data_IF_779988018661
#
_entry.id   IF_779988018661
#
_cell.length_a   1.000
_cell.length_b   1.000
_cell.length_c   1.000
_cell.angle_alpha   90.00
_cell.angle_beta   90.00
_cell.angle_gamma   90.00
#
_symmetry.space_group_name_H-M   'P 1'
#
loop_
_entity.id
_entity.type
_entity.pdbx_description
1 polymer ?
#
# COMPACT_ATOMS: atom_id res chain seq x y z
N UNK A 1 -27.39 -8.31 -20.95
CA UNK A 1 -27.54 -8.94 -19.36
C UNK A 1 -26.14 -7.75 -18.93
N UNK A 2 -26.47 -6.38 -18.73
CA UNK A 2 -25.21 -5.11 -17.90
C UNK A 2 -25.19 -6.63 -16.47
N UNK A 3 -24.34 -6.88 -16.42
CA UNK A 3 -23.70 -7.42 -15.25
C UNK A 3 -23.30 -5.94 -14.32
N UNK A 4 -24.09 -5.80 -13.36
CA UNK A 4 -24.10 -4.77 -12.09
C UNK A 4 -22.91 -5.19 -12.15
N UNK A 5 -22.00 -3.57 -12.29
CA UNK A 5 -20.78 -3.64 -11.61
C UNK A 5 -20.18 -4.05 -10.70
N UNK A 6 -19.66 -5.70 -10.47
CA UNK A 6 -19.17 -6.15 -9.21
C UNK A 6 -18.05 -4.96 -8.81
N UNK A 7 -18.28 -4.06 -8.71
CA UNK A 7 -17.26 -2.88 -8.01
C UNK A 7 -17.59 -2.63 -6.74
N UNK A 8 -16.43 -2.71 -5.90
CA UNK A 8 -16.89 -2.68 -4.36
C UNK A 8 -16.91 -0.76 -4.30
N UNK A 9 -17.49 -0.74 -3.42
CA UNK A 9 -17.86 0.77 -3.19
C UNK A 9 -16.52 1.66 -3.12
N UNK A 10 -16.44 2.91 -3.95
CA UNK A 10 -15.31 3.66 -4.21
C UNK A 10 -14.93 4.02 -2.36
N UNK A 11 -14.17 3.35 -1.63
CA UNK A 11 -13.62 4.15 -0.38
C UNK A 11 -12.83 5.25 -0.83
N UNK A 12 -12.64 6.21 0.51
CA UNK A 12 -11.86 7.13 0.55
C UNK A 12 -11.56 7.88 1.82
N UNK A 13 -10.09 7.74 2.46
CA UNK A 13 -9.73 7.99 3.77
C UNK A 13 -9.60 9.73 3.80
N UNK A 14 -10.07 10.12 4.61
CA UNK A 14 -8.89 11.40 5.22
C UNK A 14 -8.45 11.37 6.46
N UNK A 15 -7.72 12.06 6.83
CA UNK A 15 -6.91 12.13 8.10
C UNK A 15 -7.23 13.34 8.88
N UNK A 16 -7.92 13.87 9.69
CA UNK A 16 -7.90 15.06 10.07
C UNK A 16 -7.19 15.24 11.47
N UNK A 17 -6.69 16.22 11.63
CA UNK A 17 -5.94 16.86 13.21
C UNK A 17 -7.18 16.73 13.98
N UNK A 18 -6.52 17.57 15.20
CA UNK A 18 -7.35 17.45 16.35
C UNK A 18 -8.20 19.06 15.95
N UNK A 19 -8.05 20.13 14.78
CA UNK A 19 -8.28 21.49 14.67
C UNK A 19 -9.89 21.11 13.56
N UNK A 20 -9.71 19.69 13.28
CA UNK A 20 -10.43 19.19 11.71
C UNK A 20 -10.15 19.36 10.47
N UNK A 21 -8.65 20.20 10.81
CA UNK A 21 -8.22 20.14 8.95
C UNK A 21 -7.58 19.09 8.48
N UNK A 22 -8.01 18.32 7.50
CA UNK A 22 -7.84 17.30 6.47
C UNK A 22 -6.08 17.46 6.23
N UNK A 23 -5.02 16.60 6.69
CA UNK A 23 -3.74 16.34 6.70
C UNK A 23 -3.29 15.31 5.96
N UNK A 24 -4.17 14.56 5.58
CA UNK A 24 -3.39 13.57 4.33
C UNK A 24 -4.99 12.52 3.94
N UNK A 25 -5.13 11.90 2.70
CA UNK A 25 -5.75 11.51 2.04
C UNK A 25 -5.42 10.11 1.24
N UNK A 26 -6.08 8.98 1.38
CA UNK A 26 -6.14 8.08 0.69
C UNK A 26 -7.09 7.89 -0.56
N UNK A 27 -7.06 8.08 -1.96
CA UNK A 27 -8.19 8.02 -2.87
C UNK A 27 -8.23 6.56 -3.65
N UNK A 28 -8.80 5.81 -4.22
CA UNK A 28 -9.33 4.66 -5.11
C UNK A 28 -9.08 5.27 -6.67
N UNK A 29 -8.69 4.87 -7.39
CA UNK A 29 -7.75 5.66 -8.70
C UNK A 29 -8.44 4.71 -9.53
N UNK A 30 -7.58 3.77 -9.27
CA UNK A 30 -8.33 1.97 -10.14
C UNK A 30 -9.17 1.14 -9.29
N UNK A 31 -10.58 1.12 -9.91
CA UNK A 31 -11.29 0.53 -8.52
C UNK A 31 -10.79 -1.46 -8.59
N UNK A 32 -11.14 -1.45 -7.25
CA UNK A 32 -11.28 -2.93 -7.28
C UNK A 32 -11.96 -3.95 -7.64
N UNK A 33 -12.01 -4.46 -9.05
CA UNK A 33 -13.09 -5.54 -9.87
C UNK A 33 -12.80 -6.57 -9.87
N UNK A 34 -13.25 -8.00 -10.56
CA UNK A 34 -12.46 -9.22 -10.55
C UNK A 34 -12.20 -9.05 -12.04
N UNK A 35 -11.08 -9.83 -12.22
CA UNK A 35 -10.09 -9.84 -13.62
C UNK A 35 -11.22 -10.73 -14.64
N UNK A 36 -10.97 -10.72 -15.78
CA UNK A 36 -11.63 -11.31 -16.49
C UNK A 36 -11.02 -12.97 -16.15
N UNK A 37 -12.32 -13.99 -16.16
CA UNK A 37 -11.99 -15.14 -16.46
C UNK A 37 -11.87 -15.81 -14.67
N UNK A 38 -12.15 -14.56 -13.62
CA UNK A 38 -11.62 -15.03 -12.24
C UNK A 38 -12.65 -14.11 -11.38
N UNK A 39 -12.76 -14.77 -10.12
CA UNK A 39 -13.34 -13.92 -8.94
C UNK A 39 -13.20 -13.10 -8.22
N UNK A 40 -11.67 -12.60 -8.44
CA UNK A 40 -11.14 -11.75 -7.56
C UNK A 40 -10.12 -10.69 -8.35
N UNK A 41 -9.98 -9.72 -7.70
CA UNK A 41 -8.84 -8.63 -8.44
C UNK A 41 -7.31 -9.46 -8.46
N UNK A 42 -7.30 -9.70 -9.74
CA UNK A 42 -5.85 -10.17 -9.82
C UNK A 42 -4.83 -9.30 -10.71
N UNK A 43 -2.99 -9.88 -10.69
CA UNK A 43 -2.44 -8.62 -11.22
C UNK A 43 -2.55 -8.23 -12.06
N UNK A 44 -3.52 -8.67 -13.20
CA UNK A 44 -3.20 -8.38 -14.70
C UNK A 44 -4.63 -6.85 -14.47
N UNK A 45 -5.03 -6.71 -13.33
CA UNK A 45 -5.84 -5.78 -13.51
C UNK A 45 -6.03 -4.85 -11.82
N UNK A 46 -4.76 -4.59 -10.93
CA UNK A 46 -4.28 -4.41 -9.81
C UNK A 46 -5.74 -3.17 -9.52
N UNK A 47 -5.99 -3.26 -8.09
CA UNK A 47 -6.68 -2.21 -7.75
C UNK A 47 -5.78 -1.08 -7.10
N UNK A 48 -5.75 0.43 -7.34
CA UNK A 48 -4.88 1.38 -7.19
C UNK A 48 -5.65 2.63 -6.29
N UNK A 49 -4.59 2.88 -5.27
CA UNK A 49 -4.74 3.68 -3.87
C UNK A 49 -3.79 4.95 -4.45
N UNK A 50 -4.36 6.18 -4.28
CA UNK A 50 -3.25 7.48 -4.82
C UNK A 50 -3.05 8.02 -3.16
N UNK A 51 -1.94 8.45 -2.60
CA UNK A 51 -2.15 8.75 -1.62
C UNK A 51 -1.73 10.05 -1.61
N UNK A 52 -1.77 10.63 -0.47
CA UNK A 52 -2.08 12.24 -1.31
C UNK A 52 -1.76 13.00 0.16
N UNK A 53 -1.10 15.00 0.21
CA UNK A 53 -1.26 15.46 1.10
C UNK A 53 -1.87 16.63 0.53
N UNK A 54 -1.90 17.83 1.75
CA UNK A 54 -2.94 19.23 1.02
C UNK A 54 -1.38 19.58 0.75
N UNK A 55 -2.20 20.69 -0.64
CA UNK A 55 -0.79 21.47 -0.83
C UNK A 55 -0.64 22.62 -0.20
N UNK A 56 0.29 22.94 0.32
CA UNK A 56 0.77 24.09 1.30
C UNK A 56 0.49 25.72 0.46
N UNK A 57 0.50 25.91 -0.89
CA UNK A 57 0.46 26.93 -1.57
C UNK A 57 -0.98 27.06 -1.88
N UNK A 58 -1.75 26.21 -2.61
CA UNK A 58 -3.21 25.94 -2.79
C UNK A 58 -4.29 25.60 -1.75
N UNK A 59 -4.59 26.27 -0.75
CA UNK A 59 -6.23 25.19 0.16
C UNK A 59 -6.94 24.72 -0.66
N UNK A 60 -7.03 23.54 -0.32
CA UNK A 60 -7.87 22.90 -0.70
C UNK A 60 -7.87 21.77 -2.04
N UNK A 61 -6.60 21.95 -1.97
CA UNK A 61 -5.77 21.05 -3.11
C UNK A 61 -5.35 19.63 -2.78
N UNK A 62 -4.94 18.72 -3.58
CA UNK A 62 -4.10 18.09 -2.91
C UNK A 62 -3.13 17.79 -3.89
N UNK A 63 -1.42 17.03 -3.08
CA UNK A 63 -0.42 16.71 -4.03
C UNK A 63 -0.29 14.91 -3.79
N UNK A 64 0.12 14.48 -4.97
CA UNK A 64 0.25 13.34 -5.12
C UNK A 64 1.65 12.90 -4.13
N UNK A 65 1.61 12.08 -3.52
CA UNK A 65 2.80 11.40 -2.70
C UNK A 65 2.88 10.33 -2.84
N UNK A 66 2.30 8.74 -3.22
CA UNK A 66 2.48 7.71 -3.49
C UNK A 66 1.46 6.95 -3.85
N UNK A 67 1.75 6.53 -4.68
CA UNK A 67 0.58 5.00 -5.17
C UNK A 67 0.73 3.50 -4.86
N UNK A 68 -0.28 3.05 -4.24
CA UNK A 68 -0.43 1.39 -3.67
C UNK A 68 -1.20 0.80 -4.84
N UNK A 69 -0.60 -0.30 -5.04
CA UNK A 69 -1.51 -1.32 -5.41
C UNK A 69 -1.78 -2.50 -5.71
N UNK A 70 -2.95 -3.28 -5.33
CA UNK A 70 -2.98 -4.33 -4.59
C UNK A 70 -3.81 -5.21 -5.20
N UNK A 71 -3.30 -6.34 -5.09
CA UNK A 71 -4.01 -7.43 -5.93
C UNK A 71 -4.12 -8.78 -5.11
N UNK A 72 -4.92 -10.07 -5.38
CA UNK A 72 -4.89 -11.50 -4.79
C UNK A 72 -4.22 -12.26 -5.99
N UNK A 73 -3.23 -12.57 -5.30
CA UNK A 73 -2.70 -13.91 -5.67
C UNK A 73 -2.98 -15.20 -5.20
N UNK A 74 -3.84 -16.16 -5.93
CA UNK A 74 -3.89 -17.01 -5.62
C UNK A 74 -2.78 -18.19 -6.05
N UNK A 75 -2.25 -18.66 -5.64
CA UNK A 75 -1.55 -20.36 -5.58
C UNK A 75 -1.35 -21.40 -4.73
N UNK A 76 -0.50 -21.55 -4.31
CA UNK A 76 -0.03 -22.42 -2.90
C UNK A 76 -0.41 -22.00 -1.75
N UNK A 77 -0.41 -20.32 -1.51
CA UNK A 77 -1.15 -19.99 -0.54
C UNK A 77 -2.15 -18.81 -1.10
N UNK A 78 -3.03 -18.40 -0.40
CA UNK A 78 -3.81 -16.98 -0.83
C UNK A 78 -3.51 -16.22 -0.21
N UNK A 79 -2.73 -14.78 -0.66
CA UNK A 79 -2.53 -13.68 -0.13
C UNK A 79 -2.85 -12.34 -1.18
N UNK A 80 -2.95 -11.71 -0.68
CA UNK A 80 -3.22 -10.13 -0.98
C UNK A 80 -1.56 -9.66 -1.06
N UNK A 81 -1.25 -9.12 -2.51
CA UNK A 81 -0.32 -8.48 -2.73
C UNK A 81 -0.04 -7.05 -2.40
N UNK A 82 0.56 -5.81 -1.68
CA UNK A 82 0.61 -4.47 -1.93
C UNK A 82 1.84 -4.31 -1.98
N UNK A 83 1.97 -3.34 -3.01
CA UNK A 83 3.01 -3.02 -4.42
C UNK A 83 2.60 -1.51 -3.96
N UNK A 84 3.84 -0.60 -2.79
CA UNK A 84 3.65 0.57 -3.15
C UNK A 84 4.65 1.64 -4.17
N UNK A 85 4.82 2.49 -4.39
CA UNK A 85 5.73 3.48 -5.24
C UNK A 85 5.63 4.76 -4.36
N UNK A 86 6.65 5.42 -4.66
CA UNK A 86 6.84 7.26 -4.62
C UNK A 86 6.71 7.34 -5.37
N UNK A 87 6.11 9.05 -5.39
CA UNK A 87 6.01 9.49 -6.50
C UNK A 87 7.05 10.41 -6.46
N UNK A 88 8.01 10.60 -7.54
CA UNK A 88 8.82 12.00 -7.44
C UNK A 88 7.87 13.16 -7.97
N UNK A 89 8.75 14.74 -7.54
CA UNK A 89 7.67 15.56 -7.97
C UNK A 89 8.80 16.09 -8.53
N UNK A 90 9.83 16.18 -9.18
CA UNK A 90 10.48 16.36 -10.56
C UNK A 90 10.00 16.17 -11.51
N UNK A 91 10.55 16.97 -12.72
CA UNK A 91 10.35 17.05 -13.59
C UNK A 91 10.01 15.38 -14.77
N UNK A 92 10.38 14.65 -14.34
CA UNK A 92 10.82 13.39 -15.08
C UNK A 92 9.05 12.53 -14.56
N UNK A 93 8.82 12.80 -13.64
CA UNK A 93 7.55 12.02 -13.17
C UNK A 93 7.56 10.71 -12.98
N UNK A 94 8.84 10.15 -12.47
CA UNK A 94 9.16 8.94 -12.02
C UNK A 94 8.54 8.38 -11.07
N UNK A 95 8.47 7.29 -11.41
CA UNK A 95 7.67 6.26 -9.69
C UNK A 95 8.66 5.54 -9.21
N UNK A 96 8.93 5.33 -7.86
CA UNK A 96 10.19 4.61 -7.29
C UNK A 96 9.35 3.79 -6.09
N UNK A 97 9.68 1.90 -6.66
CA UNK A 97 9.30 1.30 -5.71
C UNK A 97 9.81 1.21 -4.35
N UNK A 98 9.00 1.34 -3.26
CA UNK A 98 9.47 1.54 -2.06
C UNK A 98 9.09 0.35 -1.49
N UNK A 99 7.92 -0.60 -1.74
CA UNK A 99 7.77 -1.29 -1.01
C UNK A 99 6.63 -2.57 -1.67
N UNK A 100 7.15 -3.77 -1.98
CA UNK A 100 6.18 -4.68 -2.51
C UNK A 100 6.26 -6.21 -1.03
N UNK A 101 5.08 -6.55 -0.98
CA UNK A 101 4.51 -7.05 0.69
C UNK A 101 3.23 -8.13 0.11
N UNK A 102 3.76 -9.66 0.05
CA UNK A 102 2.57 -10.38 0.29
C UNK A 102 2.22 -11.13 1.94
N UNK A 103 0.85 -10.21 1.40
CA UNK A 103 0.17 -10.45 3.03
C UNK A 103 -0.90 -11.62 3.13
N UNK A 104 -0.93 -12.36 3.88
CA UNK A 104 -1.72 -13.82 3.87
C UNK A 104 -2.81 -13.12 4.41
N UNK A 105 -3.69 -13.84 3.00
CA UNK A 105 -5.50 -13.40 3.00
C UNK A 105 -6.54 -13.34 4.63
N UNK A 106 -5.97 -14.86 4.92
CA UNK A 106 -7.00 -15.29 6.30
C UNK A 106 -6.56 -14.81 7.35
N UNK A 107 -4.82 -14.59 7.58
CA UNK A 107 -4.26 -14.65 8.89
C UNK A 107 -3.58 -12.92 8.51
N UNK A 108 -3.49 -12.19 7.72
CA UNK A 108 -2.77 -10.93 7.72
C UNK A 108 -1.65 -11.22 7.88
N UNK A 109 -1.33 -9.94 8.08
CA UNK A 109 0.65 -9.33 8.02
C UNK A 109 0.66 -8.59 8.23
N UNK A 110 2.05 -7.85 7.97
CA UNK A 110 2.89 -6.55 8.28
C UNK A 110 3.09 -6.24 7.11
N UNK A 111 2.85 -4.98 6.21
CA UNK A 111 2.98 -4.31 5.22
C UNK A 111 4.44 -3.12 6.19
N UNK A 112 5.59 -3.25 5.43
CA UNK A 112 7.05 -1.95 5.50
C UNK A 112 7.52 -1.22 4.69
N UNK A 113 7.83 -0.57 5.14
CA UNK A 113 8.84 0.07 4.12
C UNK A 113 10.50 0.55 5.02
N UNK A 114 11.48 -0.08 4.28
CA UNK A 114 13.05 0.35 4.57
C UNK A 114 13.27 0.72 3.59
N UNK A 115 14.43 1.44 4.08
CA UNK A 115 14.98 2.30 2.76
C UNK A 115 16.82 1.41 2.30
N UNK A 116 16.86 0.43 3.90
CA UNK A 116 18.68 -0.32 2.99
C UNK A 116 18.44 -1.59 2.43
N UNK A 117 16.74 -1.93 2.16
CA UNK A 117 16.39 -2.84 1.19
C UNK A 117 17.04 -2.38 -0.12
N UNK A 118 17.29 -1.30 -0.76
CA UNK A 118 17.56 -0.64 -1.88
C UNK A 118 18.86 -0.70 -2.43
N UNK A 119 19.90 -0.42 -1.18
CA UNK A 119 21.20 -0.09 -1.70
C UNK A 119 21.77 -1.94 -1.70
N UNK A 120 21.07 -2.82 -1.46
CA UNK A 120 21.64 -3.85 -2.08
C UNK A 120 20.78 -4.44 -3.43
N UNK A 121 20.60 -3.78 -4.01
CA UNK A 121 20.16 -4.19 -5.58
C UNK A 121 21.04 -3.31 -6.61
N UNK A 122 21.92 -2.31 -6.24
CA UNK A 122 22.45 -1.28 -6.88
C UNK A 122 23.77 -1.49 -6.65
N UNK A 123 24.85 -2.89 -6.07
CA UNK A 123 25.97 -2.76 -6.48
C UNK A 123 26.27 -4.25 -6.70
N UNK A 124 26.85 -4.65 -7.82
CA UNK A 124 27.71 -5.62 -7.92
C UNK A 124 29.16 -5.61 -7.67
N UNK A 125 29.90 -6.44 -6.57
CA UNK A 125 30.43 -6.00 -6.21
C UNK A 125 32.19 -6.56 -6.74
N UNK A 126 33.09 -5.93 -7.23
CA UNK A 126 34.50 -5.57 -8.29
C UNK A 126 35.25 -6.14 -7.24
N UNK A 127 35.93 -7.05 -6.82
CA UNK A 127 36.72 -6.89 -5.57
C UNK A 127 37.98 -6.34 -6.61
N UNK A 128 38.62 -5.50 -5.92
CA UNK A 128 40.20 -5.24 -5.67
C UNK A 128 40.24 -4.01 -4.64
N UNK A 129 41.88 -3.95 -4.45
CA UNK A 129 42.52 -4.17 -3.38
C UNK A 129 43.08 -3.10 -2.33
N UNK A 130 42.65 -3.05 -0.69
CA UNK A 130 43.64 -2.60 0.22
C UNK A 130 44.55 -1.17 0.02
N UNK A 131 44.05 -0.04 0.59
CA UNK A 131 45.07 0.70 1.26
C UNK A 131 44.19 1.41 2.57
N UNK A 132 45.60 1.49 3.30
CA UNK A 132 45.37 1.84 4.17
C UNK A 132 45.21 4.00 4.62
N UNK A 133 44.01 3.98 5.80
CA UNK A 133 44.33 4.87 5.70
C UNK A 133 42.45 5.13 7.16
N UNK A 134 42.43 5.69 8.45
CA UNK A 134 41.74 5.60 9.41
C UNK A 134 40.69 7.09 8.88
N UNK A 135 39.38 6.87 8.07
CA UNK A 135 38.68 8.04 8.44
C UNK A 135 37.25 7.43 8.30
N UNK A 136 36.73 7.19 9.34
CA UNK A 136 35.79 6.52 9.77
C UNK A 136 34.63 6.53 8.69
N UNK A 137 33.58 5.91 7.99
CA UNK A 137 33.15 5.56 6.68
C UNK A 137 32.14 6.61 6.81
N UNK A 138 31.97 7.40 6.21
CA UNK A 138 30.77 8.65 5.79
C UNK A 138 29.95 7.81 4.69
N UNK A 139 29.35 6.91 4.96
CA UNK A 139 28.06 6.07 4.71
C UNK A 139 27.05 7.07 4.82
N UNK A 140 26.54 7.66 3.71
CA UNK A 140 25.43 8.60 3.64
C UNK A 140 24.39 8.23 4.96
N UNK A 141 24.28 8.91 5.66
CA UNK A 141 23.71 8.89 7.23
C UNK A 141 22.06 8.67 6.68
N UNK A 142 21.23 7.62 6.98
CA UNK A 142 19.47 7.08 7.14
C UNK A 142 19.36 5.92 6.34
N UNK A 143 20.14 4.52 5.85
CA UNK A 143 19.26 3.79 5.60
C UNK A 143 18.89 3.15 6.91
N UNK A 144 17.43 2.59 6.84
CA UNK A 144 16.97 1.89 7.80
C UNK A 144 15.48 2.02 8.00
N UNK A 145 14.91 1.29 8.83
CA UNK A 145 13.15 1.04 9.61
C UNK A 145 12.71 2.16 8.37
N UNK A 146 11.54 2.69 8.13
CA UNK A 146 10.40 3.76 7.73
C UNK A 146 9.56 3.53 8.51
N UNK A 147 8.48 2.83 8.29
CA UNK A 147 7.05 2.23 8.96
C UNK A 147 7.38 1.32 8.75
N UNK A 148 5.77 0.34 9.71
CA UNK A 148 5.70 -1.02 9.68
C UNK A 148 3.90 -0.87 10.06
N UNK A 149 3.12 -1.41 9.30
CA UNK A 149 1.32 -1.38 9.53
C UNK A 149 1.39 -3.08 9.51
N UNK A 150 1.07 -3.51 10.82
CA UNK A 150 0.59 -4.86 10.53
C UNK A 150 -1.57 -4.69 10.50
N UNK A 151 -1.49 -5.61 9.60
CA UNK A 151 -3.32 -5.53 9.08
C UNK A 151 -4.14 -6.89 9.26
N UNK A 152 -4.54 -7.05 9.92
CA UNK A 152 -5.75 -8.52 9.93
C UNK A 152 -6.60 -8.84 8.81
N UNK A 153 -6.18 -9.94 8.64
CA UNK A 153 -7.04 -10.77 7.43
C UNK A 153 -8.42 -11.02 7.32
N UNK A 154 -8.57 -11.53 6.42
CA UNK A 154 -10.28 -11.59 5.29
C UNK A 154 -11.60 -11.50 6.78
N UNK A 155 -12.20 -10.70 7.10
CA UNK A 155 -12.87 -11.14 7.93
C UNK A 155 -13.01 -11.13 9.28
N UNK A 156 -11.71 -10.61 9.71
CA UNK A 156 -12.09 -10.14 11.67
C UNK A 156 -11.47 -8.28 11.33
N UNK A 157 -12.32 -7.85 12.72
CA UNK A 157 -12.14 -6.79 12.72
C UNK A 157 -10.96 -5.77 12.65
N UNK A 158 -11.36 -4.81 11.84
CA UNK A 158 -9.58 -3.49 11.24
C UNK A 158 -9.56 -3.53 12.74
N UNK A 159 -8.09 -3.05 12.61
CA UNK A 159 -7.17 -2.68 14.03
C UNK A 159 -5.90 -2.23 13.54
N UNK A 160 -5.92 -1.61 12.41
CA UNK A 160 -4.47 -1.78 12.12
C UNK A 160 -3.44 -0.75 12.93
N UNK A 161 -1.94 -1.08 13.56
CA UNK A 161 -1.33 -0.90 14.33
C UNK A 161 0.17 -0.48 13.40
N UNK A 162 0.30 0.52 13.59
CA UNK A 162 1.32 1.53 12.70
C UNK A 162 2.65 2.02 13.46
N UNK A 163 3.50 1.83 13.04
CA UNK A 163 4.96 1.76 13.97
C UNK A 163 5.46 2.86 12.63
N UNK A 164 6.35 4.06 13.42
CA UNK A 164 7.45 4.86 12.65
C UNK A 164 8.13 5.14 12.99
N UNK A 165 9.40 5.48 11.99
CA UNK A 165 10.38 5.79 12.48
C UNK A 165 10.48 7.16 13.18
N UNK A 166 11.30 7.92 14.17
CA UNK A 166 10.57 9.24 14.41
C UNK A 166 12.08 9.86 13.39
N UNK A 167 12.69 9.24 12.60
CA UNK A 167 13.61 10.34 11.94
C UNK A 167 12.64 10.73 10.73
N UNK A 168 11.84 10.05 10.45
CA UNK A 168 11.02 10.31 9.16
C UNK A 168 9.66 11.05 9.50
N UNK A 169 9.95 11.54 10.41
CA UNK A 169 8.85 12.25 11.74
C UNK A 169 8.74 13.38 11.72
N UNK A 170 8.56 15.29 10.79
CA UNK A 170 9.06 16.32 11.62
C UNK A 170 7.74 16.68 11.68
N UNK A 171 6.46 16.80 11.02
CA UNK A 171 5.26 17.20 11.40
C UNK A 171 3.98 15.92 11.62
N UNK A 172 3.24 16.69 11.78
CA UNK A 172 2.24 15.94 12.56
C UNK A 172 1.62 15.28 10.73
N UNK A 173 1.73 15.92 9.48
CA UNK A 173 1.18 15.66 8.25
C UNK A 173 1.96 14.60 7.77
N UNK A 174 3.82 14.86 8.63
CA UNK A 174 4.23 13.26 8.32
C UNK A 174 4.12 12.00 8.51
N UNK A 175 3.28 12.18 10.12
CA UNK A 175 2.71 10.89 10.80
C UNK A 175 1.17 10.30 9.61
N UNK A 176 0.66 11.79 9.47
CA UNK A 176 -0.60 11.36 8.94
C UNK A 176 -0.61 10.71 7.45
N UNK A 177 0.50 10.81 6.67
CA UNK A 177 0.99 10.46 5.63
C UNK A 177 0.69 8.80 5.59
N UNK A 178 1.34 8.45 6.06
CA UNK A 178 1.50 7.21 6.73
C UNK A 178 0.49 6.44 7.32
N UNK A 179 -0.38 6.93 8.15
CA UNK A 179 -1.43 6.58 8.63
C UNK A 179 -2.54 6.53 7.48
N UNK A 180 -2.42 7.38 6.47
CA UNK A 180 -3.38 7.36 5.17
C UNK A 180 -3.11 5.93 3.90
N UNK A 181 -1.92 5.88 3.85
CA UNK A 181 -1.21 4.38 3.87
C UNK A 181 -1.18 3.07 4.55
N UNK A 182 -1.19 3.16 5.56
CA UNK A 182 -1.54 2.30 6.38
C UNK A 182 -3.32 1.76 6.15
N UNK A 183 -4.20 2.53 6.31
CA UNK A 183 -5.88 2.51 6.28
C UNK A 183 -5.98 2.09 4.71
N UNK A 184 -5.01 2.52 3.79
CA UNK A 184 -5.32 1.86 2.55
C UNK A 184 -4.58 0.56 2.37
N UNK A 185 -3.98 -0.38 3.02
CA UNK A 185 -3.40 -1.34 3.18
C UNK A 185 -4.89 -2.55 3.62
N UNK A 186 -4.92 -1.85 4.60
CA UNK A 186 -5.63 -2.50 5.76
C UNK A 186 -7.26 -2.79 5.16
N UNK A 187 -7.83 -1.80 4.12
CA UNK A 187 -8.67 -1.73 3.63
C UNK A 187 -8.56 -2.58 2.54
N UNK A 188 -7.22 -2.33 1.27
CA UNK A 188 -7.58 -3.15 0.49
C UNK A 188 -7.46 -5.08 1.17
N UNK A 189 -7.17 -5.20 2.10
CA UNK A 189 -7.56 -7.16 2.41
C UNK A 189 -8.66 -7.50 2.38
N UNK A 190 -9.44 -6.15 2.66
CA UNK A 190 -10.90 -6.37 2.45
C UNK A 190 -11.48 -6.39 0.97
N UNK A 191 -10.59 -5.56 0.28
CA UNK A 191 -11.13 -4.76 -1.29
C UNK A 191 -11.00 -6.37 -2.04
N UNK A 192 -9.66 -6.75 -1.99
CA UNK A 192 -9.17 -8.19 -2.60
C UNK A 192 -9.97 -9.60 -2.25
N UNK A 193 -10.74 -9.38 -1.21
CA UNK A 193 -11.79 -10.37 -1.07
C UNK A 193 -12.45 -11.30 -2.27
N UNK A 194 -12.64 -11.88 -2.67
CA UNK A 194 -13.26 -12.54 -3.92
C UNK A 194 -14.77 -12.47 -3.66
N UNK A 195 -15.14 -11.79 -5.54
CA UNK A 195 -16.67 -11.61 -5.83
C UNK A 195 -17.48 -12.89 -5.80
N UNK A 196 -17.49 -13.73 -4.67
CA UNK A 196 -17.94 -14.97 -4.99
C UNK A 196 -19.75 -14.63 -4.95
N UNK A 197 -20.21 -15.15 -6.11
CA UNK A 197 -21.54 -15.50 -6.06
C UNK A 197 -22.34 -15.95 -4.49
N UNK A 198 -22.98 -15.41 -4.06
CA UNK A 198 -24.27 -16.26 -3.60
C UNK A 198 -25.14 -16.98 -4.24
N UNK A 199 -24.35 -18.42 -4.83
CA UNK A 199 -25.50 -19.04 -5.22
C UNK A 199 -26.74 -19.41 -4.56
N UNK A 200 -27.63 -18.82 -4.59
CA UNK A 200 -29.45 -19.29 -4.05
C UNK A 200 -29.07 -20.76 -4.07
N UNK A 201 -28.80 -21.50 -3.42
CA UNK A 201 -28.80 -22.57 -2.83
C UNK A 201 -30.33 -23.15 -3.48
N UNK A 202 -30.85 -23.32 -4.72
CA UNK A 202 -31.73 -24.05 -5.11
C UNK A 202 -32.62 -24.75 -4.35
N UNK A 203 -33.83 -24.41 -3.80
CA UNK A 203 -34.49 -25.49 -3.16
C UNK A 203 -34.66 -26.77 -4.50
N UNK A 204 -33.74 -27.88 -4.16
CA UNK A 204 -34.76 -28.88 -4.44
C UNK A 204 -35.99 -29.40 -4.29
N UNK A 205 -36.65 -28.81 -4.89
CA UNK A 205 -38.26 -29.75 -4.38
C UNK A 205 -38.22 -31.04 -4.91
N UNK A 206 -37.75 -31.94 -4.54
CA UNK A 206 -38.24 -33.15 -4.72
C UNK A 206 -39.39 -33.62 -5.10
N UNK A 207 -40.05 -33.88 -6.00
CA UNK A 207 -41.19 -34.97 -6.41
C UNK A 207 -42.16 -35.14 -5.57
#
# INVERSE_FOLDING_TARGET
MEMERRERKGWKVKIHDLSGSAVAAAFITTPFVPSTGCDWVAKSNPGVWLIVHPDACRPESWLPWGKLEAWRERGIRDSVCCRFHLLSEGQDGGEFLMSEVLINADKGGEFFIDTDRQTRTAVTPIPSPQSSGDFSALSPIGAGFVMNCRVQGEGKRSKPLVQLAMRHVTCMEDAAIFMALAAAVDLSIEACKPFRRKFRRGSRHSL
#
